data_IF_009018386455
#
_entry.id   IF_009018386455
#
_cell.length_a   1.000
_cell.length_b   1.000
_cell.length_c   1.000
_cell.angle_alpha   90.00
_cell.angle_beta   90.00
_cell.angle_gamma   90.00
#
_symmetry.space_group_name_H-M   'P 1'
#
loop_
_entity.id
_entity.type
_entity.pdbx_description
1 polymer ?
#
# COMPACT_ATOMS: atom_id res chain seq x y z
N UNK A 1 32.96 12.33 -49.92
CA UNK A 1 32.68 11.77 -51.38
C UNK A 1 31.34 11.69 -51.51
N UNK A 2 31.02 11.82 -52.68
CA UNK A 2 29.86 11.90 -53.05
C UNK A 2 28.70 10.98 -53.39
N UNK A 3 27.41 10.79 -53.15
CA UNK A 3 26.06 10.89 -54.22
C UNK A 3 26.41 8.55 -54.38
N UNK A 4 25.35 8.44 -54.72
CA UNK A 4 24.09 8.43 -56.41
C UNK A 4 22.70 8.41 -55.45
N UNK A 5 21.74 8.94 -56.14
CA UNK A 5 20.36 8.49 -56.14
C UNK A 5 20.00 7.79 -57.35
N UNK A 6 19.41 6.65 -57.30
CA UNK A 6 18.49 6.24 -58.06
C UNK A 6 17.37 6.53 -58.20
N UNK A 7 16.64 7.15 -58.96
CA UNK A 7 15.04 7.17 -59.11
C UNK A 7 14.61 6.05 -60.65
N UNK A 8 13.70 5.42 -60.17
CA UNK A 8 12.94 4.72 -61.30
C UNK A 8 11.64 4.95 -61.65
N UNK A 9 11.79 5.90 -62.53
CA UNK A 9 9.82 5.68 -63.21
C UNK A 9 9.60 4.88 -64.04
N UNK A 10 8.18 4.60 -64.16
CA UNK A 10 7.35 3.68 -64.98
C UNK A 10 6.43 4.09 -64.85
N UNK A 11 6.55 4.45 -66.52
CA UNK A 11 5.24 5.21 -67.14
C UNK A 11 4.22 3.98 -67.61
N UNK A 12 3.36 3.68 -67.90
CA UNK A 12 2.08 2.51 -68.27
C UNK A 12 1.11 3.39 -68.86
N UNK A 13 1.15 3.21 -70.25
CA UNK A 13 0.02 3.77 -71.21
C UNK A 13 -1.58 2.96 -71.11
N UNK A 14 -3.00 4.39 -71.88
CA UNK A 14 -3.87 4.42 -71.80
C UNK A 14 -4.43 3.19 -72.65
N UNK A 15 -5.27 2.36 -72.32
CA UNK A 15 -6.18 1.65 -73.26
C UNK A 15 -7.78 1.86 -73.15
N UNK A 16 -7.97 2.58 -74.14
CA UNK A 16 -9.65 2.62 -74.19
C UNK A 16 -10.16 1.49 -74.70
N UNK A 17 -11.18 1.24 -74.04
CA UNK A 17 -12.16 -0.22 -73.92
C UNK A 17 -13.62 0.68 -73.57
N UNK A 18 -14.27 0.93 -75.46
CA UNK A 18 -15.97 1.21 -75.18
C UNK A 18 -16.83 -0.28 -75.46
N UNK A 19 -17.68 -0.10 -74.26
CA UNK A 19 -18.76 -1.49 -74.20
C UNK A 19 -19.80 -0.92 -73.32
N UNK A 20 -21.13 -0.93 -74.05
CA UNK A 20 -22.35 -1.04 -73.96
C UNK A 20 -22.94 -1.21 -72.04
N UNK A 21 -23.76 -0.37 -72.07
CA UNK A 21 -24.62 -0.37 -71.09
C UNK A 21 -25.64 -1.70 -71.37
N UNK A 22 -25.64 -2.09 -69.86
CA UNK A 22 -27.29 -2.69 -69.00
C UNK A 22 -27.33 -2.43 -67.96
N UNK A 23 -28.98 -2.38 -67.93
CA UNK A 23 -29.55 -2.35 -67.00
C UNK A 23 -29.90 -2.89 -65.85
N UNK A 24 -28.90 -3.27 -65.03
CA UNK A 24 -29.28 -4.12 -63.99
C UNK A 24 -29.73 -3.20 -62.83
N UNK A 25 -30.85 -3.78 -62.27
CA UNK A 25 -31.29 -3.04 -60.91
C UNK A 25 -30.44 -3.25 -59.69
N UNK A 26 -30.31 -2.53 -59.02
CA UNK A 26 -29.32 -3.19 -58.02
C UNK A 26 -30.01 -2.77 -56.93
N UNK A 27 -30.17 -4.04 -56.15
CA UNK A 27 -30.56 -4.74 -54.77
C UNK A 27 -29.74 -3.98 -53.70
N UNK A 28 -30.14 -2.82 -52.79
CA UNK A 28 -29.18 -2.39 -51.74
C UNK A 28 -29.52 -3.93 -50.87
N UNK A 29 -28.57 -4.45 -50.24
CA UNK A 29 -28.15 -5.24 -49.34
C UNK A 29 -27.39 -4.31 -48.34
N UNK A 30 -28.59 -4.16 -47.26
CA UNK A 30 -28.45 -3.53 -46.11
C UNK A 30 -27.57 -4.55 -45.64
N UNK A 31 -26.21 -4.06 -45.11
CA UNK A 31 -25.07 -4.97 -44.20
C UNK A 31 -25.73 -4.61 -43.24
N UNK A 32 -26.34 -5.50 -41.95
CA UNK A 32 -26.53 -5.49 -40.93
C UNK A 32 -24.90 -4.74 -39.76
N UNK A 33 -24.81 -4.05 -39.40
CA UNK A 33 -24.11 -3.97 -38.38
C UNK A 33 -23.95 -4.73 -37.31
N UNK A 34 -22.92 -5.61 -37.28
CA UNK A 34 -22.59 -6.24 -36.21
C UNK A 34 -22.87 -5.42 -34.56
N UNK A 35 -23.33 -5.65 -33.07
CA UNK A 35 -23.68 -4.88 -32.55
C UNK A 35 -22.07 -4.95 -32.10
N UNK A 36 -21.74 -3.36 -31.87
CA UNK A 36 -20.47 -3.33 -30.73
C UNK A 36 -20.02 -3.90 -29.73
N UNK A 37 -19.28 -4.20 -29.53
CA UNK A 37 -18.96 -4.80 -28.34
C UNK A 37 -19.36 -3.82 -26.95
N UNK A 38 -20.65 -4.48 -26.18
CA UNK A 38 -20.44 -3.36 -24.90
C UNK A 38 -19.18 -3.61 -23.94
N UNK A 39 -18.54 -2.50 -23.85
CA UNK A 39 -17.25 -2.42 -23.06
C UNK A 39 -17.95 -3.00 -21.63
N UNK A 40 -16.94 -4.14 -21.29
CA UNK A 40 -17.60 -4.19 -20.50
C UNK A 40 -17.35 -3.31 -19.20
N UNK A 41 -18.31 -3.68 -18.09
CA UNK A 41 -18.67 -2.60 -16.99
C UNK A 41 -17.52 -3.10 -16.17
N UNK A 42 -16.48 -2.42 -15.57
CA UNK A 42 -15.27 -2.37 -14.72
C UNK A 42 -16.47 -3.25 -13.50
N UNK A 43 -15.68 -4.66 -12.91
CA UNK A 43 -16.35 -5.68 -11.92
C UNK A 43 -16.05 -4.58 -10.63
N UNK A 44 -18.00 -4.69 -10.22
CA UNK A 44 -18.01 -3.64 -9.05
C UNK A 44 -16.95 -4.45 -7.88
N UNK A 45 -16.02 -3.56 -7.11
CA UNK A 45 -15.64 -3.82 -5.79
C UNK A 45 -16.44 -4.19 -5.20
N UNK A 46 -16.60 -5.21 -3.75
CA UNK A 46 -17.58 -5.04 -2.56
C UNK A 46 -16.42 -3.95 -1.32
N UNK A 47 -16.73 -2.76 -1.69
CA UNK A 47 -16.02 -1.69 -1.30
C UNK A 47 -16.91 -1.71 0.51
N UNK A 48 -16.40 -1.77 1.36
CA UNK A 48 -16.94 -1.92 2.98
C UNK A 48 -16.42 -0.68 3.74
N UNK A 49 -16.10 0.45 3.06
CA UNK A 49 -15.49 2.03 3.84
C UNK A 49 -16.50 2.58 3.56
N UNK A 50 -16.92 3.67 4.43
CA UNK A 50 -17.81 4.53 4.40
C UNK A 50 -17.56 5.45 3.39
N UNK A 51 -16.11 5.56 2.64
CA UNK A 51 -15.42 6.18 1.28
C UNK A 51 -16.45 7.47 1.46
N UNK A 52 -16.29 8.51 2.71
CA UNK A 52 -16.28 9.52 2.95
C UNK A 52 -15.37 10.92 1.84
N UNK A 53 -16.03 12.27 2.04
CA UNK A 53 -15.37 13.08 1.17
C UNK A 53 -14.74 13.53 2.40
N UNK A 54 -13.25 13.78 2.23
CA UNK A 54 -12.75 15.14 3.30
C UNK A 54 -11.68 13.82 4.33
N UNK A 55 -11.99 12.84 4.07
CA UNK A 55 -11.07 11.76 4.99
C UNK A 55 -10.00 11.61 4.46
N UNK A 56 -9.09 10.90 5.44
CA UNK A 56 -7.50 10.42 4.94
C UNK A 56 -7.82 9.21 4.55
N UNK A 57 -7.81 8.75 3.33
CA UNK A 57 -7.61 7.45 2.56
C UNK A 57 -6.13 7.10 2.09
N UNK A 58 -6.22 5.75 2.17
CA UNK A 58 -4.23 5.24 1.85
C UNK A 58 -4.97 3.75 1.45
N UNK A 59 -3.42 3.41 1.16
CA UNK A 59 -3.37 2.19 1.11
C UNK A 59 -2.35 1.72 2.30
N UNK A 60 -2.33 -0.12 2.51
CA UNK A 60 -0.92 -0.58 2.72
C UNK A 60 -0.61 -1.40 2.49
N UNK A 61 0.89 -1.76 2.19
CA UNK A 61 1.41 -3.19 1.51
C UNK A 61 2.63 -3.69 2.28
N UNK A 62 3.49 -4.57 2.36
CA UNK A 62 4.67 -4.48 3.21
C UNK A 62 4.94 -5.94 2.42
N UNK A 63 6.52 -6.14 2.79
CA UNK A 63 6.85 -7.56 1.66
C UNK A 63 6.82 -7.67 0.65
N UNK A 64 6.53 -6.20 -0.13
CA UNK A 64 6.34 -6.91 -1.36
C UNK A 64 6.68 -6.73 -2.86
N UNK A 65 8.33 -6.56 -2.66
CA UNK A 65 9.08 -6.21 -3.42
C UNK A 65 9.91 -6.93 -3.96
N UNK A 66 8.90 -8.40 -4.24
CA UNK A 66 9.69 -9.49 -5.19
C UNK A 66 9.98 -9.92 -6.87
N UNK A 67 9.04 -8.67 -7.51
CA UNK A 67 8.71 -8.35 -8.76
C UNK A 67 8.26 -9.79 -9.93
N UNK A 68 7.50 -10.47 -8.62
CA UNK A 68 6.90 -11.64 -8.98
C UNK A 68 5.35 -11.27 -9.73
N UNK A 69 4.96 -12.73 -10.12
CA UNK A 69 3.38 -12.60 -10.92
C UNK A 69 2.76 -11.65 -9.68
N UNK A 70 2.64 -12.38 -8.19
CA UNK A 70 1.30 -12.30 -7.28
C UNK A 70 1.75 -10.48 -7.22
N UNK A 71 2.95 -9.67 -6.93
CA UNK A 71 3.24 -8.30 -6.61
C UNK A 71 2.55 -7.83 -7.84
N UNK A 72 2.32 -8.48 -9.15
CA UNK A 72 1.78 -7.50 -10.30
C UNK A 72 -0.09 -7.72 -10.08
N UNK A 73 -0.02 -8.58 -9.61
CA UNK A 73 -1.45 -9.19 -9.53
C UNK A 73 -2.31 -7.99 -8.13
N UNK A 74 -1.25 -7.90 -7.30
CA UNK A 74 -1.74 -6.87 -6.06
C UNK A 74 -1.82 -5.46 -6.96
N UNK A 75 -0.54 -5.17 -7.30
CA UNK A 75 -0.79 -3.94 -8.15
C UNK A 75 -1.89 -3.56 -9.03
N UNK A 76 -2.47 -4.67 -9.74
CA UNK A 76 -3.36 -4.22 -10.77
C UNK A 76 -4.75 -4.42 -9.84
N UNK A 77 -4.87 -5.21 -8.71
CA UNK A 77 -5.62 -5.41 -8.14
C UNK A 77 -5.87 -4.05 -7.29
N UNK A 78 -4.78 -3.36 -6.68
CA UNK A 78 -4.76 -2.00 -6.03
C UNK A 78 -5.22 -0.81 -7.29
N UNK A 79 -5.05 -0.83 -8.26
CA UNK A 79 -5.67 0.08 -8.87
C UNK A 79 -7.30 0.15 -9.19
N UNK A 80 -7.36 -1.49 -9.11
CA UNK A 80 -8.88 -1.59 -9.28
C UNK A 80 -9.67 -0.70 -8.37
N UNK A 81 -9.31 -1.13 -6.83
CA UNK A 81 -9.62 -0.75 -5.91
C UNK A 81 -9.46 1.04 -6.06
N UNK A 82 -8.24 0.89 -6.27
CA UNK A 82 -8.35 2.84 -6.24
C UNK A 82 -9.35 3.84 -6.95
N UNK A 83 -9.79 3.10 -8.18
CA UNK A 83 -10.99 3.79 -8.78
C UNK A 83 -12.02 3.79 -7.94
N UNK A 84 -12.58 2.67 -7.29
CA UNK A 84 -13.48 2.60 -6.71
C UNK A 84 -13.86 3.91 -5.06
N UNK A 85 -12.71 3.28 -4.70
CA UNK A 85 -12.35 4.05 -3.37
C UNK A 85 -10.77 4.94 -3.86
N UNK A 86 -11.00 6.17 -3.81
CA UNK A 86 -9.50 6.98 -4.42
C UNK A 86 -8.86 7.11 -2.97
N UNK A 87 -8.06 6.55 -2.69
CA UNK A 87 -6.79 6.81 -2.19
C UNK A 87 -5.26 7.74 -2.97
N UNK A 88 -4.93 8.72 -2.03
CA UNK A 88 -3.99 9.82 -2.58
C UNK A 88 -2.83 9.04 -2.15
N UNK A 89 -2.09 8.23 -1.59
CA UNK A 89 -0.87 7.34 -0.99
C UNK A 89 -1.17 5.80 -0.47
N UNK A 90 0.24 5.61 -0.56
CA UNK A 90 0.48 4.16 0.06
C UNK A 90 1.34 4.39 1.01
N UNK A 91 1.26 3.54 1.96
CA UNK A 91 2.47 3.06 3.32
C UNK A 91 3.06 1.80 2.99
N UNK A 92 4.38 1.32 2.99
CA UNK A 92 5.10 0.29 2.82
C UNK A 92 6.16 0.15 3.77
N UNK A 93 5.50 -1.00 4.45
CA UNK A 93 6.05 -1.40 5.63
C UNK A 93 7.40 -2.58 5.41
N UNK A 94 8.33 -2.34 4.84
CA UNK A 94 9.28 -2.43 4.28
C UNK A 94 9.37 -3.79 3.88
N UNK A 95 11.04 -4.41 3.27
CA UNK A 95 11.15 -5.55 2.04
C UNK A 95 10.77 -4.72 1.24
N UNK A 96 11.15 -3.51 1.04
CA UNK A 96 10.26 -3.06 -0.65
C UNK A 96 10.99 -3.53 -1.49
N UNK A 97 12.46 -4.05 -1.67
CA UNK A 97 13.18 -5.03 -2.84
C UNK A 97 13.84 -6.15 -1.89
N UNK A 98 13.03 -7.13 -2.33
CA UNK A 98 14.23 -8.31 -2.33
C UNK A 98 15.16 -8.62 -3.25
N UNK A 99 16.54 -9.49 -2.51
CA UNK A 99 17.63 -9.87 -3.34
C UNK A 99 18.30 -8.47 -3.97
N UNK A 100 18.32 -8.50 -5.40
CA UNK A 100 19.31 -7.30 -5.98
C UNK A 100 18.34 -6.41 -6.35
N UNK A 101 19.51 -5.08 -5.96
CA UNK A 101 18.62 -3.86 -5.90
C UNK A 101 19.47 -2.59 -6.60
N UNK A 102 19.54 -3.40 -7.75
CA UNK A 102 20.26 -2.60 -8.69
C UNK A 102 19.42 -1.21 -9.28
N UNK A 103 19.28 -0.20 -10.36
CA UNK A 103 18.52 0.34 -11.03
C UNK A 103 17.26 -0.22 -11.94
N UNK A 104 17.71 -1.62 -12.45
CA UNK A 104 16.87 -2.30 -13.46
C UNK A 104 15.86 -2.99 -12.23
N UNK A 105 16.47 -3.16 -10.89
CA UNK A 105 14.90 -3.99 -10.12
C UNK A 105 14.16 -3.08 -9.35
N UNK A 106 14.76 -1.52 -9.10
CA UNK A 106 13.91 -0.79 -8.98
C UNK A 106 12.45 -0.50 -9.94
N UNK A 107 12.57 -0.46 -11.25
CA UNK A 107 11.68 -0.49 -12.02
C UNK A 107 10.71 -2.03 -12.19
N UNK A 108 11.53 -3.41 -12.08
CA UNK A 108 10.54 -4.14 -12.37
C UNK A 108 10.00 -4.96 -10.77
N UNK A 109 10.38 -3.98 -9.48
CA UNK A 109 9.81 -4.47 -8.14
C UNK A 109 8.96 -3.71 -7.66
N UNK A 110 8.94 -2.02 -8.39
CA UNK A 110 8.59 -1.01 -7.92
C UNK A 110 7.73 -0.93 -9.05
N UNK A 111 8.80 -0.19 -9.76
CA UNK A 111 7.71 0.96 -10.82
C UNK A 111 6.82 0.47 -11.74
N UNK A 112 6.50 -0.76 -12.23
CA UNK A 112 6.50 -1.34 -13.06
C UNK A 112 4.88 -2.04 -12.22
N UNK A 113 4.88 -2.74 -11.55
CA UNK A 113 3.77 -3.35 -10.57
C UNK A 113 3.16 -2.41 -10.13
N UNK A 114 3.03 -1.05 -9.76
CA UNK A 114 2.52 0.22 -9.44
C UNK A 114 2.41 1.42 -10.38
N UNK A 115 2.57 1.11 -12.03
CA UNK A 115 2.94 1.91 -12.65
C UNK A 115 1.47 2.87 -13.26
N UNK A 116 0.74 2.29 -12.59
CA UNK A 116 -0.85 2.61 -12.85
C UNK A 116 -1.24 3.60 -11.73
N UNK A 117 -0.88 3.71 -10.60
CA UNK A 117 -1.02 4.41 -9.16
C UNK A 117 -0.06 5.03 -9.31
N UNK A 118 1.01 5.08 -9.59
CA UNK A 118 1.78 6.53 -9.77
C UNK A 118 1.53 7.52 -11.04
N UNK A 119 1.01 6.90 -12.24
CA UNK A 119 0.44 7.64 -12.78
C UNK A 119 -0.61 8.60 -12.62
N UNK A 120 -1.66 8.02 -11.41
CA UNK A 120 -2.68 8.82 -10.83
C UNK A 120 -1.90 9.74 -10.14
N UNK A 121 -0.69 9.58 -9.94
CA UNK A 121 0.58 10.45 -8.88
C UNK A 121 -0.08 10.17 -7.23
N UNK A 122 -0.73 8.44 -6.85
CA UNK A 122 -0.78 8.01 -5.67
C UNK A 122 0.66 8.24 -5.16
N UNK A 123 1.08 8.37 -3.82
CA UNK A 123 2.77 8.72 -3.15
C UNK A 123 3.01 7.87 -2.71
N UNK A 124 3.91 7.11 -2.59
CA UNK A 124 4.43 6.44 -1.92
C UNK A 124 5.27 6.31 -0.89
N UNK A 125 5.18 5.78 0.62
CA UNK A 125 5.58 6.94 1.86
C UNK A 125 6.76 5.59 2.60
N UNK A 126 7.52 4.95 2.38
CA UNK A 126 8.45 3.79 3.08
C UNK A 126 8.91 3.77 3.95
N UNK A 127 8.57 2.92 4.61
CA UNK A 127 9.58 2.14 5.64
C UNK A 127 10.66 1.46 5.14
N UNK A 128 12.01 0.98 5.71
CA UNK A 128 12.92 -0.15 5.74
C UNK A 128 12.63 -1.05 5.94
N UNK A 129 12.74 -2.03 5.54
CA UNK A 129 12.97 -3.62 6.31
C UNK A 129 14.03 -4.26 6.16
N UNK A 130 14.64 -5.29 6.85
CA UNK A 130 15.49 -6.07 6.70
C UNK A 130 16.70 -6.64 5.02
N UNK A 131 15.37 -6.47 4.26
CA UNK A 131 15.87 -6.79 2.99
C UNK A 131 16.15 -5.57 2.04
N UNK A 132 15.71 -4.42 2.89
CA UNK A 132 16.28 -3.16 1.64
C UNK A 132 17.33 -2.66 2.47
N UNK A 133 18.28 -2.01 1.35
CA UNK A 133 19.38 -1.31 1.34
C UNK A 133 19.24 -0.17 2.05
N UNK A 134 20.24 -0.14 2.90
CA UNK A 134 19.78 2.00 3.92
C UNK A 134 20.26 2.72 2.72
N UNK A 135 20.79 2.48 1.73
CA UNK A 135 20.71 3.91 0.35
C UNK A 135 19.48 4.25 -0.21
N UNK A 136 18.55 3.20 -0.03
CA UNK A 136 17.28 3.41 -0.53
C UNK A 136 16.21 4.21 -0.32
N UNK A 137 16.79 4.96 1.07
CA UNK A 137 16.24 6.29 1.43
C UNK A 137 16.15 7.58 0.37
N UNK A 138 17.38 7.21 0.02
CA UNK A 138 16.98 8.38 -1.36
C UNK A 138 16.74 8.08 -2.86
N UNK A 139 16.02 7.19 -2.92
CA UNK A 139 15.30 6.88 -3.54
C UNK A 139 13.71 7.48 -3.64
N UNK A 140 13.45 8.57 -4.74
CA UNK A 140 12.57 9.59 -4.67
C UNK A 140 11.53 9.38 -4.65
N UNK A 141 10.98 8.17 -5.29
CA UNK A 141 9.53 7.56 -5.60
C UNK A 141 8.99 7.40 -3.98
N UNK A 142 9.94 7.11 -2.85
CA UNK A 142 9.58 6.11 -1.33
C UNK A 142 9.51 7.59 -0.58
N UNK A 143 9.37 8.74 -1.16
CA UNK A 143 9.11 9.75 -0.09
C UNK A 143 10.18 10.23 1.08
N UNK A 144 10.79 9.53 1.29
CA UNK A 144 12.13 9.10 2.67
C UNK A 144 12.59 10.00 2.76
N UNK A 145 13.00 11.14 2.19
CA UNK A 145 13.68 12.22 1.48
C UNK A 145 15.72 12.18 2.01
N UNK A 146 15.81 10.89 1.98
CA UNK A 146 17.02 10.21 2.99
C UNK A 146 16.91 10.31 3.92
N UNK A 147 15.72 10.13 4.66
CA UNK A 147 15.87 9.91 6.50
C UNK A 147 15.72 8.41 6.31
N UNK A 148 15.73 7.65 7.26
CA UNK A 148 15.96 6.08 7.72
C UNK A 148 14.27 6.44 8.63
N UNK A 149 14.49 7.54 9.26
CA UNK A 149 12.81 7.74 10.58
C UNK A 149 12.74 9.09 10.01
N UNK A 150 11.02 9.24 9.79
CA UNK A 150 10.04 10.49 9.77
C UNK A 150 8.99 10.41 10.31
N UNK A 151 8.42 11.58 10.01
CA UNK A 151 7.19 11.52 10.07
C UNK A 151 6.32 12.70 9.43
N UNK A 152 5.67 12.47 8.95
CA UNK A 152 4.05 13.30 8.21
C UNK A 152 3.07 13.45 8.73
N UNK A 153 2.35 14.07 7.89
CA UNK A 153 0.85 14.65 8.45
C UNK A 153 0.23 14.45 7.05
N UNK A 154 -1.29 13.93 7.13
CA UNK A 154 -2.00 14.16 6.55
C UNK A 154 -3.79 14.47 7.12
N UNK A 155 -3.89 15.93 6.94
CA UNK A 155 -5.17 16.65 7.57
C UNK A 155 -4.78 16.41 9.59
N UNK A 156 -5.84 15.30 10.06
CA UNK A 156 -5.58 15.29 11.42
C UNK A 156 -5.02 13.62 11.70
N UNK A 157 -4.28 13.18 10.63
CA UNK A 157 -3.66 11.67 11.29
C UNK A 157 -2.02 12.41 10.84
N UNK A 158 -1.38 11.46 11.87
CA UNK A 158 0.40 11.62 12.17
C UNK A 158 0.93 11.04 11.58
N UNK A 159 1.35 10.18 10.70
CA UNK A 159 2.28 8.94 10.74
C UNK A 159 3.60 8.91 10.88
N UNK A 160 4.17 8.68 11.40
CA UNK A 160 5.78 7.71 12.28
C UNK A 160 6.02 6.94 12.12
N UNK A 161 7.20 6.78 11.15
CA UNK A 161 7.53 5.63 10.28
C UNK A 161 9.53 5.70 10.76
N UNK A 162 9.62 4.15 11.08
CA UNK A 162 10.88 3.86 11.82
C UNK A 162 11.47 2.63 11.04
N UNK A 163 12.70 2.83 11.45
CA UNK A 163 14.14 1.75 11.05
C UNK A 163 14.13 0.94 12.18
N UNK A 164 13.66 -0.32 11.92
CA UNK A 164 13.34 -1.23 13.36
C UNK A 164 14.40 -2.27 13.11
N UNK A 165 15.01 -2.23 12.04
CA UNK A 165 16.57 -2.76 11.65
C UNK A 165 17.44 -1.82 12.95
N UNK A 166 17.53 -0.66 12.68
CA UNK A 166 19.14 0.29 13.08
C UNK A 166 17.95 0.94 13.95
N UNK A 167 17.38 0.36 15.66
CA UNK A 167 16.67 1.31 16.58
C UNK A 167 17.77 1.83 17.37
N UNK A 168 19.00 2.78 16.67
CA UNK A 168 19.54 3.21 17.94
C UNK A 168 19.22 4.26 18.94
N UNK A 169 20.21 5.02 19.40
CA UNK A 169 19.33 6.04 20.68
C UNK A 169 18.90 7.33 19.71
N UNK A 170 19.39 7.82 18.49
CA UNK A 170 19.12 9.13 18.13
C UNK A 170 17.54 9.15 17.45
N UNK A 171 17.15 8.02 17.16
CA UNK A 171 16.01 7.17 16.56
C UNK A 171 15.01 7.20 17.77
N UNK A 172 15.35 6.42 19.07
CA UNK A 172 14.86 6.45 20.05
C UNK A 172 14.54 7.81 20.95
N UNK A 173 14.99 8.64 20.72
CA UNK A 173 15.44 10.23 21.54
C UNK A 173 13.72 10.77 20.65
N UNK A 174 13.98 10.94 19.01
CA UNK A 174 13.49 11.51 18.01
C UNK A 174 11.99 10.77 18.22
N UNK A 175 11.63 9.63 18.18
CA UNK A 175 10.14 9.22 18.29
C UNK A 175 9.75 9.87 19.05
N UNK A 176 10.34 9.54 20.66
CA UNK A 176 9.75 10.52 21.79
C UNK A 176 9.34 11.30 21.99
N UNK A 177 10.25 12.48 21.40
CA UNK A 177 10.09 13.79 20.86
C UNK A 177 8.98 14.25 19.88
N UNK A 178 8.73 13.44 18.95
CA UNK A 178 7.42 13.72 17.77
C UNK A 178 6.74 13.82 18.51
N UNK A 179 6.57 12.02 19.27
CA UNK A 179 5.44 11.73 20.10
C UNK A 179 4.72 12.51 20.90
N UNK A 180 5.70 12.88 21.76
CA UNK A 180 5.25 13.97 22.57
C UNK A 180 4.33 15.11 22.26
N UNK A 181 5.28 16.24 20.95
CA UNK A 181 4.82 16.98 20.37
C UNK A 181 2.88 17.25 19.53
N UNK A 182 3.27 16.03 18.90
CA UNK A 182 2.20 15.62 18.17
C UNK A 182 0.88 15.66 19.16
N UNK A 183 -0.31 16.75 18.70
CA UNK A 183 -1.46 16.88 19.11
C UNK A 183 -2.32 16.35 17.75
N UNK A 184 -1.94 15.38 16.77
CA UNK A 184 -3.28 15.20 15.89
C UNK A 184 -3.86 14.29 16.76
N UNK A 185 -5.12 14.45 16.15
CA UNK A 185 -6.43 13.28 17.01
C UNK A 185 -5.99 11.56 16.55
N UNK A 186 -5.39 10.99 15.63
CA UNK A 186 -4.99 9.61 15.03
C UNK A 186 -3.27 10.25 15.05
N UNK A 187 -2.68 8.69 15.58
CA UNK A 187 -1.71 8.67 15.55
C UNK A 187 -0.96 7.17 15.18
N UNK A 188 -0.68 7.08 13.89
CA UNK A 188 -0.14 5.81 13.67
C UNK A 188 1.41 5.63 13.62
N UNK A 189 1.71 4.51 13.84
CA UNK A 189 2.74 4.40 13.86
C UNK A 189 2.89 3.09 12.76
N UNK A 190 3.78 3.13 11.43
CA UNK A 190 4.73 1.69 10.69
C UNK A 190 5.68 1.80 10.71
N UNK A 191 6.29 0.20 10.45
CA UNK A 191 7.33 -0.47 10.20
C UNK A 191 8.04 -1.35 10.12
N UNK A 192 9.21 -2.24 10.14
CA UNK A 192 9.25 -3.37 9.39
C UNK A 192 8.73 -4.66 10.30
N UNK A 193 10.00 -5.05 11.16
CA UNK A 193 10.04 -5.77 12.37
C UNK A 193 8.22 -5.40 13.10
N UNK A 194 7.79 -7.23 13.45
CA UNK A 194 6.29 -6.90 14.51
C UNK A 194 6.85 -6.72 15.79
N UNK A 195 5.95 -5.72 16.25
CA UNK A 195 5.95 -6.09 18.08
C UNK A 195 4.93 -7.10 18.21
N UNK A 196 4.06 -7.27 17.86
CA UNK A 196 3.32 -8.33 17.67
C UNK A 196 2.48 -9.47 16.24
N UNK A 197 3.03 -10.92 16.67
CA UNK A 197 2.58 -11.41 15.91
C UNK A 197 2.33 -13.53 15.99
N UNK A 198 1.42 -13.52 15.25
CA UNK A 198 1.88 -15.18 15.66
C UNK A 198 2.50 -16.11 14.47
N UNK A 199 3.08 -15.64 14.12
CA UNK A 199 3.74 -16.58 12.74
C UNK A 199 4.81 -16.96 13.24
N UNK A 200 5.04 -18.39 12.65
CA UNK A 200 6.24 -19.33 13.30
C UNK A 200 7.35 -18.83 12.80
N UNK A 201 7.91 -18.07 11.63
CA UNK A 201 9.22 -18.20 10.95
C UNK A 201 9.92 -17.22 12.00
N UNK A 202 9.40 -15.81 12.26
CA UNK A 202 9.91 -14.78 12.81
C UNK A 202 9.02 -14.85 14.45
N UNK A 203 7.39 -14.39 14.49
CA UNK A 203 6.41 -13.82 15.25
C UNK A 203 6.83 -12.37 15.58
N UNK A 204 6.26 -12.27 17.54
CA UNK A 204 6.62 -11.18 18.07
C UNK A 204 8.09 -10.52 18.26
N UNK A 205 8.28 -9.39 18.03
CA UNK A 205 9.90 -8.84 18.77
C UNK A 205 10.19 -8.34 19.81
N UNK A 206 10.49 -9.39 20.68
CA UNK A 206 9.66 -8.69 22.60
C UNK A 206 11.04 -7.69 23.01
N UNK A 207 12.35 -7.61 22.07
CA UNK A 207 13.02 -6.44 22.08
C UNK A 207 12.41 -5.07 21.84
N UNK A 208 11.77 -5.10 20.63
CA UNK A 208 11.55 -3.49 19.88
C UNK A 208 9.77 -3.07 20.84
N UNK A 209 9.41 -4.35 21.23
CA UNK A 209 8.28 -4.29 22.16
C UNK A 209 8.46 -3.48 23.30
N UNK A 210 9.40 -3.72 23.95
CA UNK A 210 10.13 -3.73 25.07
C UNK A 210 10.34 -2.32 25.18
N UNK A 211 11.14 -1.57 24.35
CA UNK A 211 10.97 -0.45 23.35
C UNK A 211 10.21 0.42 23.35
N UNK A 212 9.41 0.33 22.33
CA UNK A 212 8.36 1.46 21.58
C UNK A 212 7.22 0.98 22.08
N UNK A 213 6.45 0.24 22.92
CA UNK A 213 5.18 0.05 23.12
C UNK A 213 5.00 0.79 24.68
N UNK A 214 5.99 0.82 25.49
CA UNK A 214 5.69 1.93 26.29
C UNK A 214 5.60 3.86 26.12
N UNK A 215 6.27 3.85 24.95
CA UNK A 215 6.31 5.12 24.28
C UNK A 215 5.05 5.38 23.46
N UNK A 216 4.38 4.45 22.55
CA UNK A 216 2.87 4.57 22.19
C UNK A 216 2.19 4.28 22.99
N UNK A 217 1.92 3.88 24.18
CA UNK A 217 1.41 4.08 25.23
C UNK A 217 0.82 5.20 26.00
N UNK A 218 2.33 5.88 26.01
CA UNK A 218 2.42 7.36 26.50
C UNK A 218 1.90 8.08 25.74
N UNK A 219 2.16 8.06 25.11
CA UNK A 219 1.70 9.57 23.57
C UNK A 219 0.70 9.10 23.21
N UNK A 220 -0.25 8.05 23.25
CA UNK A 220 -1.55 8.01 22.67
C UNK A 220 -1.26 7.09 21.18
N UNK A 221 -0.61 6.44 20.65
CA UNK A 221 -0.81 5.83 19.06
C UNK A 221 -1.89 5.18 19.52
N UNK A 222 -2.41 4.75 18.24
CA UNK A 222 -3.69 4.59 17.88
C UNK A 222 -3.69 2.72 17.09
N UNK A 223 -2.55 3.04 15.98
CA UNK A 223 -2.73 1.74 15.17
C UNK A 223 -1.25 1.92 14.93
N UNK A 224 -0.69 0.44 14.82
CA UNK A 224 0.93 0.11 14.50
C UNK A 224 0.76 -0.94 13.23
N UNK A 225 0.98 -0.69 12.10
CA UNK A 225 0.97 -1.49 10.95
C UNK A 225 2.89 -1.63 10.79
N UNK A 226 2.80 -2.97 10.02
CA UNK A 226 3.60 -4.19 10.38
C UNK A 226 3.90 -4.83 9.65
N UNK A 227 4.84 -4.81 8.68
CA UNK A 227 5.53 -6.36 7.91
C UNK A 227 6.46 -7.53 8.14
N UNK A 228 7.13 -8.41 7.73
CA UNK A 228 8.22 -9.30 7.95
C UNK A 228 7.58 -10.72 8.20
N UNK A 229 6.63 -10.52 8.89
CA UNK A 229 5.87 -12.06 8.25
C UNK A 229 5.17 -11.84 7.53
N UNK A 230 5.01 -13.02 6.55
CA UNK A 230 4.67 -12.97 5.19
C UNK A 230 3.26 -13.50 5.56
N UNK A 231 2.71 -13.03 6.14
CA UNK A 231 1.05 -13.29 6.58
C UNK A 231 -0.11 -11.88 6.30
N UNK A 232 -1.24 -11.98 6.71
CA UNK A 232 -1.50 -10.77 7.07
C UNK A 232 -2.84 -11.38 8.36
N UNK A 233 -2.42 -10.50 9.55
CA UNK A 233 -2.86 -11.01 10.73
C UNK A 233 -3.09 -9.76 11.35
N UNK A 234 -4.55 -9.22 12.03
CA UNK A 234 -5.04 -8.09 12.95
C UNK A 234 -4.83 -8.80 14.04
N UNK A 235 -4.00 -8.02 15.16
CA UNK A 235 -4.14 -8.60 16.02
C UNK A 235 -4.62 -7.94 17.21
N UNK A 236 -5.68 -8.54 18.51
CA UNK A 236 -6.33 -8.31 19.54
C UNK A 236 -5.68 -7.16 19.63
N UNK A 237 -6.61 -5.99 20.31
CA UNK A 237 -5.84 -4.57 21.33
C UNK A 237 -5.13 -4.53 22.28
N UNK A 238 -3.98 -4.90 21.74
CA UNK A 238 -2.80 -4.62 23.33
C UNK A 238 -2.49 -3.15 23.86
N UNK A 239 -2.92 -2.84 25.17
CA UNK A 239 -3.04 -1.94 26.14
C UNK A 239 -3.22 -0.80 25.81
N UNK A 240 -4.57 -0.76 24.88
CA UNK A 240 -5.27 -0.15 24.05
C UNK A 240 -5.01 0.11 22.46
N UNK A 241 -3.84 -0.14 22.14
CA UNK A 241 -3.49 0.10 20.47
C UNK A 241 -3.38 -1.48 19.91
N UNK A 242 -4.44 -1.11 18.46
CA UNK A 242 -4.36 -1.62 17.70
C UNK A 242 -3.39 -1.76 16.38
N UNK A 243 -2.72 -3.06 16.40
CA UNK A 243 -1.80 -4.12 15.55
C UNK A 243 -2.20 -4.57 14.05
N UNK A 244 -1.46 -4.58 13.14
CA UNK A 244 -1.84 -5.03 12.05
C UNK A 244 -0.48 -5.66 11.71
N UNK A 245 -0.27 -7.15 11.09
CA UNK A 245 0.78 -7.22 10.39
C UNK A 245 0.22 -7.52 8.97
N UNK A 246 0.48 -6.99 7.97
CA UNK A 246 0.34 -6.90 6.59
C UNK A 246 1.80 -6.93 5.81
N UNK A 247 2.11 -8.25 5.61
CA UNK A 247 3.22 -8.86 5.38
C UNK A 247 3.62 -9.75 4.40
N UNK A 248 2.42 -9.42 3.67
CA UNK A 248 1.44 -10.66 1.93
C UNK A 248 1.63 -10.10 1.11
N UNK A 249 1.65 -8.93 0.78
CA UNK A 249 1.50 -8.12 -0.40
C UNK A 249 2.67 -8.53 -1.56
N UNK A 250 3.91 -9.48 -1.59
CA UNK A 250 4.32 -9.83 -2.53
C UNK A 250 4.87 -11.29 -2.52
N UNK A 251 5.77 -11.41 -0.75
CA UNK A 251 6.02 -12.46 -0.73
C UNK A 251 4.50 -13.08 0.03
N UNK A 252 4.51 -14.65 0.52
CA UNK A 252 3.31 -15.41 1.26
C UNK A 252 4.20 -16.54 1.93
N UNK A 253 3.92 -16.87 3.34
CA UNK A 253 4.39 -17.83 3.60
C UNK A 253 3.57 -19.03 4.09
N UNK A 254 2.26 -20.09 3.20
CA UNK A 254 1.65 -20.74 3.31
C UNK A 254 1.89 -21.26 5.08
N UNK A 255 1.06 -21.64 6.05
CA UNK A 255 1.10 -22.55 7.06
C UNK A 255 1.73 -21.75 8.31
N UNK A 256 2.01 -20.58 8.02
CA UNK A 256 2.79 -20.39 9.08
C UNK A 256 2.55 -19.67 10.24
N UNK A 257 1.13 -18.83 10.23
CA UNK A 257 0.36 -18.93 11.37
C UNK A 257 0.17 -19.47 11.88
N UNK A 258 0.22 -19.34 13.02
CA UNK A 258 -0.22 -20.32 14.47
C UNK A 258 -1.82 -19.62 14.54
N UNK A 259 -2.36 -20.99 15.35
CA UNK A 259 -3.86 -19.94 16.36
C UNK A 259 -3.06 -19.76 17.85
N UNK A 260 -3.32 -18.65 18.01
CA UNK A 260 -2.63 -18.05 19.11
C UNK A 260 -4.18 -17.10 19.86
N UNK A 261 -3.47 -17.01 21.44
CA UNK A 261 -4.92 -15.90 21.50
C UNK A 261 -4.65 -13.85 21.43
N UNK A 262 -3.57 -14.20 21.09
CA UNK A 262 -3.62 -12.46 20.15
C UNK A 262 -3.91 -12.58 18.32
N UNK A 263 -4.50 -13.59 17.49
CA UNK A 263 -5.19 -12.89 16.42
C UNK A 263 -6.38 -12.97 16.65
N UNK A 264 -7.17 -11.96 15.96
CA UNK A 264 -8.46 -11.82 16.03
C UNK A 264 -8.44 -12.24 14.26
N UNK A 265 -8.42 -11.86 13.56
CA UNK A 265 -8.30 -12.06 12.26
C UNK A 265 -6.60 -12.73 11.22
N UNK A 266 -6.65 -13.71 10.33
CA UNK A 266 -5.45 -13.75 10.15
C UNK A 266 -5.63 -14.37 8.75
N UNK A 267 -4.96 -14.15 7.47
CA UNK A 267 -4.61 -15.03 6.05
C UNK A 267 -3.42 -15.24 6.03
N UNK A 268 -2.99 -16.66 5.94
CA UNK A 268 -1.73 -16.94 4.99
C UNK A 268 -1.99 -17.90 4.04
N UNK A 269 -2.74 -17.82 3.23
CA UNK A 269 -3.38 -18.47 1.65
C UNK A 269 -3.20 -17.93 0.62
N UNK A 270 -3.44 -16.02 0.45
CA UNK A 270 -2.84 -15.58 -0.54
C UNK A 270 -2.62 -14.24 -0.35
N UNK A 271 -1.66 -13.77 -1.50
CA UNK A 271 -1.44 -12.49 -0.53
C UNK A 271 -2.36 -10.96 -0.71
N UNK A 272 -2.32 -10.23 0.46
CA UNK A 272 -2.94 -9.03 0.42
C UNK A 272 -2.79 -7.60 0.49
N UNK A 273 -3.30 -6.64 0.75
CA UNK A 273 -3.27 -5.77 0.37
C UNK A 273 -4.36 -4.92 1.52
N UNK A 274 -3.97 -3.55 1.72
CA UNK A 274 -5.36 -3.41 2.90
C UNK A 274 -5.69 -1.60 2.48
N UNK A 275 -6.76 -1.63 2.21
CA UNK A 275 -7.08 0.45 2.45
C UNK A 275 -7.60 0.25 3.64
N UNK A 276 -7.31 1.64 3.77
CA UNK A 276 -8.24 2.42 4.81
C UNK A 276 -8.38 4.14 4.66
N UNK A 277 -9.53 4.30 5.49
CA UNK A 277 -9.95 5.46 5.50
C UNK A 277 -10.18 5.90 7.14
N UNK A 278 -9.53 7.25 7.54
CA UNK A 278 -9.62 7.58 8.92
C UNK A 278 -10.57 8.47 8.92
N UNK A 279 -11.30 8.91 9.63
CA UNK A 279 -12.65 10.33 9.91
C UNK A 279 -12.09 10.81 11.42
N UNK A 280 -12.89 11.50 11.93
CA UNK A 280 -12.74 12.01 13.18
C UNK A 280 -12.81 10.91 13.94
N UNK A 281 -13.64 10.28 13.84
CA UNK A 281 -13.96 9.60 15.00
C UNK A 281 -13.84 7.85 15.02
N UNK A 282 -13.39 7.73 13.80
CA UNK A 282 -13.07 6.03 14.06
C UNK A 282 -12.07 5.94 12.44
N UNK A 283 -11.32 4.86 12.73
CA UNK A 283 -10.59 4.42 11.18
C UNK A 283 -11.14 2.88 10.73
N UNK A 284 -11.77 3.14 9.43
CA UNK A 284 -11.99 1.76 8.97
C UNK A 284 -11.70 1.57 7.90
N UNK A 285 -11.05 0.04 7.90
CA UNK A 285 -10.37 -0.56 7.18
C UNK A 285 -10.81 -2.00 6.44
N UNK A 286 -10.46 -2.44 5.13
CA UNK A 286 -10.73 -3.83 4.24
C UNK A 286 -9.14 -4.39 4.26
N UNK A 287 -8.91 -5.46 4.39
CA UNK A 287 -8.13 -6.32 3.93
C UNK A 287 -8.79 -7.22 2.68
N UNK A 288 -7.98 -7.22 1.75
CA UNK A 288 -8.18 -7.72 -0.02
C UNK A 288 -7.38 -8.77 -0.66
N UNK A 289 -7.55 -9.64 -0.80
CA UNK A 289 -6.32 -10.68 -1.50
C UNK A 289 -6.37 -10.22 -2.73
N UNK A 290 -4.91 -10.66 -3.44
CA UNK A 290 -4.90 -10.56 -5.05
C UNK A 290 -5.84 -10.84 -5.97
N UNK A 291 -6.61 -11.79 -5.45
CA UNK A 291 -8.11 -12.15 -5.95
C UNK A 291 -9.27 -11.30 -6.26
N UNK A 292 -9.04 -10.14 -5.64
CA UNK A 292 -9.93 -9.27 -5.04
C UNK A 292 -11.25 -9.25 -4.06
N UNK A 293 -11.47 -11.01 -2.99
CA UNK A 293 -11.32 -10.97 -1.97
C UNK A 293 -11.59 -10.37 -0.95
N UNK A 294 -12.63 -9.73 -0.07
CA UNK A 294 -12.18 -9.42 1.64
C UNK A 294 -11.78 -10.71 2.60
N UNK A 295 -10.61 -10.06 2.96
CA UNK A 295 -10.07 -11.19 3.87
C UNK A 295 -10.88 -10.94 5.26
N UNK A 296 -10.98 -9.49 5.57
CA UNK A 296 -10.99 -8.76 6.96
C UNK A 296 -11.62 -7.36 6.57
N UNK A 297 -12.43 -6.85 7.33
CA UNK A 297 -12.86 -5.53 7.40
C UNK A 297 -13.12 -5.06 8.84
N UNK A 298 -13.20 -3.70 9.27
CA UNK A 298 -13.89 -3.46 10.35
C UNK A 298 -13.90 -1.90 10.67
N UNK A 299 -14.22 -1.13 11.95
CA UNK A 299 -14.06 -0.31 12.20
C UNK A 299 -13.59 0.42 13.78
N UNK A 300 -11.98 0.79 14.01
CA UNK A 300 -11.63 1.11 14.67
C UNK A 300 -11.87 2.20 15.38
N UNK A 301 -12.53 2.51 16.74
CA UNK A 301 -12.50 3.37 17.56
C UNK A 301 -11.13 4.09 17.97
N UNK A 302 -11.33 5.50 18.77
CA UNK A 302 -9.81 5.83 19.37
C UNK A 302 -10.47 5.29 20.75
N UNK A 303 -9.33 4.93 21.13
CA UNK A 303 -9.01 4.16 23.06
C UNK A 303 -9.46 5.71 23.58
N UNK A 304 -10.10 5.86 24.51
CA UNK A 304 -10.15 6.65 25.77
C UNK A 304 -8.66 7.16 25.85
N UNK A 305 -8.17 8.02 25.97
CA UNK A 305 -7.10 8.64 26.35
C UNK A 305 -7.02 8.32 28.13
N UNK A 306 -5.80 7.53 28.51
CA UNK A 306 -5.95 7.21 30.08
C UNK A 306 -6.05 8.64 31.09
N UNK A 307 -6.65 9.26 31.58
CA UNK A 307 -7.12 10.42 32.28
C UNK A 307 -5.67 10.55 33.17
N UNK A 308 -4.99 11.76 32.90
CA UNK A 308 -3.96 12.03 33.77
C UNK A 308 -3.93 11.51 34.67
N UNK A 309 -2.89 10.93 35.95
CA UNK A 309 -3.01 10.70 37.32
C UNK A 309 -3.26 11.88 37.75
N UNK A 310 -3.67 12.50 38.40
CA UNK A 310 -4.04 13.45 39.43
C UNK A 310 -2.71 13.88 40.00
N UNK A 311 -2.83 15.06 40.08
CA UNK A 311 -1.21 15.81 40.16
C UNK A 311 -1.36 15.90 41.67
N UNK A 312 -0.33 15.10 42.12
CA UNK A 312 -0.14 15.25 44.12
C UNK A 312 -1.02 16.28 44.60
N UNK A 313 -1.61 16.81 44.80
CA UNK A 313 -1.60 18.03 45.65
C UNK A 313 -0.17 18.24 46.77
N UNK A 314 0.49 19.18 46.65
CA UNK A 314 1.48 18.95 47.95
C UNK A 314 0.41 19.82 48.85
N UNK A 315 0.82 18.85 49.74
CA UNK A 315 0.36 18.98 51.12
C UNK A 315 0.31 19.83 51.71
N UNK A 316 0.01 21.13 52.11
CA UNK A 316 0.26 21.71 53.31
C UNK A 316 1.22 21.47 54.33
N UNK A 317 2.08 21.90 54.51
CA UNK A 317 3.15 21.56 55.72
C UNK A 317 2.06 21.93 56.76
N UNK A 318 1.83 21.78 58.15
CA UNK A 318 2.00 22.10 59.17
C UNK A 318 2.57 23.78 59.81
#
# INVERSE_FOLDING_TARGET
MRALYLAVSLSFLIGAGVASVDTGVAAQAQAAQAPSPKAAQPASVDLRLPNKKGTVKFGVIGDNGTGDKEQYEIGAEMTKWQTAFPFDFVIMLGDNLYGSQNPRDFVRKFEEPYKELLARDVKFYAALGNHDNQENRFYKPWNMNGERFYSFKKENVRFFVLDTDYLDQPQRQWIERELRQSTDDWKIAYFHHPLYSSARAHGSQTDLQLILEPLFVKHGVNVVFQGHDHVYERIKPQKGIYYFVEGSSGKLRPGDLRKTALTEVGNDREQSFMIVEVDDDALHFQAISRTGRTIDSGTLKQQEKPKPAPVPTSGAKP
#
